data_IF_515477696024
#
_entry.id   IF_515477696024
#
_cell.length_a   1.000
_cell.length_b   1.000
_cell.length_c   1.000
_cell.angle_alpha   90.00
_cell.angle_beta   90.00
_cell.angle_gamma   90.00
#
_symmetry.space_group_name_H-M   'P 1'
#
loop_
_entity.id
_entity.type
_entity.pdbx_description
1 polymer ?
#
# COMPACT_ATOMS: atom_id res chain seq x y z
N UNK A 1 -3.00 2.05 27.69
CA UNK A 1 -2.79 0.90 27.15
C UNK A 1 -1.99 0.00 27.80
N UNK A 2 -2.22 -1.40 27.91
CA UNK A 2 -1.71 -2.07 28.12
C UNK A 2 -0.50 -3.07 27.21
N UNK A 3 0.51 -3.17 27.71
CA UNK A 3 1.65 -3.87 27.20
C UNK A 3 1.35 -5.42 27.43
N UNK A 4 1.66 -6.18 26.59
CA UNK A 4 2.18 -7.54 26.33
C UNK A 4 3.70 -7.99 25.51
N UNK A 5 4.12 -8.91 26.55
CA UNK A 5 5.23 -9.50 26.20
C UNK A 5 4.99 -10.52 25.44
N UNK A 6 5.85 -10.87 24.04
CA UNK A 6 5.79 -12.23 23.41
C UNK A 6 6.98 -12.62 22.91
N UNK A 7 7.12 -13.62 23.05
CA UNK A 7 8.21 -14.59 22.18
C UNK A 7 7.91 -14.65 20.68
N UNK A 8 8.66 -14.29 19.46
CA UNK A 8 8.94 -14.41 18.53
C UNK A 8 10.40 -15.30 17.88
N UNK A 9 9.74 -15.93 16.96
CA UNK A 9 11.00 -17.11 16.37
C UNK A 9 12.15 -15.60 15.66
N UNK A 10 13.18 -15.94 15.95
CA UNK A 10 14.71 -15.14 15.07
C UNK A 10 14.35 -14.65 14.04
N UNK A 11 13.96 -15.39 12.93
CA UNK A 11 13.63 -14.91 11.80
C UNK A 11 12.12 -13.79 11.45
N UNK A 12 10.87 -14.24 12.44
CA UNK A 12 10.25 -13.25 12.18
C UNK A 12 11.30 -11.37 12.86
N UNK A 13 11.89 -11.88 14.07
CA UNK A 13 12.33 -10.46 14.17
C UNK A 13 12.98 -9.69 13.45
N UNK A 14 14.03 -10.36 12.76
CA UNK A 14 15.11 -9.79 11.38
C UNK A 14 13.86 -9.76 10.47
N UNK A 15 12.65 -10.15 10.17
CA UNK A 15 12.01 -9.20 9.26
C UNK A 15 11.34 -8.16 9.88
N UNK A 16 10.86 -8.28 10.85
CA UNK A 16 10.65 -7.08 11.37
C UNK A 16 11.15 -6.01 11.40
N UNK A 17 12.65 -6.35 11.83
CA UNK A 17 13.69 -5.76 11.80
C UNK A 17 13.79 -4.48 10.55
N UNK A 18 13.93 -5.43 9.11
CA UNK A 18 13.95 -5.03 7.65
C UNK A 18 12.89 -4.07 8.18
N UNK A 19 11.97 -4.13 7.65
CA UNK A 19 10.68 -3.54 7.66
C UNK A 19 10.13 -2.59 8.21
N UNK A 20 10.94 -2.39 9.92
CA UNK A 20 10.89 -0.88 10.93
C UNK A 20 12.19 0.24 10.28
N UNK A 21 11.02 1.54 10.25
CA UNK A 21 11.46 2.63 10.28
C UNK A 21 12.21 3.34 11.17
N UNK A 22 13.34 4.01 10.36
CA UNK A 22 14.45 4.97 11.62
C UNK A 22 13.93 5.13 12.77
N UNK A 23 12.27 6.03 12.68
CA UNK A 23 12.20 6.79 13.48
C UNK A 23 10.64 6.09 14.22
N UNK A 24 10.43 4.98 13.70
CA UNK A 24 9.33 3.97 13.96
C UNK A 24 10.01 3.35 15.49
N UNK A 25 8.79 2.94 16.45
CA UNK A 25 9.27 1.72 17.45
C UNK A 25 8.42 0.24 16.79
N UNK A 26 8.83 -0.84 17.44
CA UNK A 26 8.69 -2.16 17.16
C UNK A 26 7.17 -2.03 17.05
N UNK A 27 6.46 -1.29 17.97
CA UNK A 27 5.07 -1.47 18.40
C UNK A 27 4.75 -0.76 16.95
N UNK A 28 4.86 0.42 16.79
CA UNK A 28 3.90 1.29 15.39
C UNK A 28 4.84 0.48 14.03
N UNK A 29 6.06 -0.28 14.52
CA UNK A 29 6.22 -1.28 12.65
C UNK A 29 4.84 -1.77 13.05
N UNK A 30 4.67 -2.67 13.73
CA UNK A 30 3.46 -4.13 14.04
C UNK A 30 2.09 -3.27 13.42
N UNK A 31 1.71 -2.27 14.36
CA UNK A 31 0.81 -1.86 14.01
C UNK A 31 0.63 -0.93 12.98
N UNK A 32 1.29 -0.66 12.21
CA UNK A 32 1.42 -0.02 10.67
C UNK A 32 1.51 -1.04 9.75
N UNK A 33 1.76 -2.52 10.01
CA UNK A 33 1.89 -3.65 8.98
C UNK A 33 0.04 -4.42 9.40
N UNK A 34 -0.15 -4.75 10.78
CA UNK A 34 -0.78 -5.32 11.21
C UNK A 34 -2.71 -4.46 10.70
N UNK A 35 -2.14 -3.09 11.15
CA UNK A 35 -3.55 -2.22 10.38
C UNK A 35 -3.62 -1.55 9.68
N UNK A 36 -3.24 -2.32 8.28
CA UNK A 36 -3.55 -2.72 7.15
C UNK A 36 -4.63 -2.58 7.18
N UNK A 37 -5.76 -1.69 6.94
CA UNK A 37 -7.11 -2.09 6.29
C UNK A 37 -7.06 -3.30 5.42
N UNK A 38 -8.40 -4.09 5.48
CA UNK A 38 -8.48 -5.06 4.61
C UNK A 38 -9.27 -4.33 3.16
N UNK A 39 -8.41 -4.80 2.12
CA UNK A 39 -8.92 -4.26 0.80
C UNK A 39 -10.86 -4.80 0.65
N UNK A 40 -11.22 -5.98 1.25
CA UNK A 40 -12.35 -5.89 1.33
C UNK A 40 -13.48 -4.57 1.76
N UNK A 41 -12.91 -3.83 3.03
CA UNK A 41 -13.46 -2.84 3.73
C UNK A 41 -14.02 -1.65 2.97
N UNK A 42 -13.40 -1.85 1.35
CA UNK A 42 -13.29 -0.33 0.56
C UNK A 42 -15.05 -1.36 -0.74
N UNK A 43 -14.77 -2.77 -0.64
CA UNK A 43 -15.74 -3.40 -0.85
C UNK A 43 -17.23 -2.45 -1.75
N UNK A 44 -17.77 -1.54 -2.79
CA UNK A 44 -19.03 -1.07 -2.80
C UNK A 44 -18.82 0.66 -2.40
N UNK A 45 -17.61 0.83 -2.48
CA UNK A 45 -17.10 2.45 -1.63
C UNK A 45 -17.29 3.57 -3.05
N UNK A 46 -16.73 2.38 -4.06
CA UNK A 46 -17.78 3.82 -5.32
C UNK A 46 -18.96 3.54 -6.23
N UNK A 47 -19.31 4.53 -6.27
CA UNK A 47 -20.47 4.42 -7.39
C UNK A 47 -19.85 4.37 -8.73
N UNK A 48 -20.82 4.26 -9.33
CA UNK A 48 -20.56 4.68 -10.68
C UNK A 48 -20.02 5.72 -11.65
N UNK A 49 -20.08 6.93 -11.42
CA UNK A 49 -19.67 8.18 -11.92
C UNK A 49 -18.04 8.09 -11.21
N UNK A 50 -17.90 7.48 -9.91
CA UNK A 50 -16.48 7.35 -9.06
C UNK A 50 -15.95 6.74 -10.02
N UNK A 51 -16.70 5.25 -10.51
CA UNK A 51 -15.99 4.37 -11.56
C UNK A 51 -15.39 5.18 -12.90
N UNK A 52 -16.04 5.36 -13.21
CA UNK A 52 -16.58 6.25 -14.55
C UNK A 52 -14.57 6.98 -14.35
N UNK A 53 -15.05 8.20 -13.61
CA UNK A 53 -13.58 8.91 -13.55
C UNK A 53 -12.61 8.00 -13.74
N UNK A 54 -12.80 7.53 -12.62
CA UNK A 54 -11.20 6.42 -12.30
C UNK A 54 -11.06 5.80 -13.50
N UNK A 55 -11.97 5.09 -14.52
CA UNK A 55 -11.30 4.73 -15.58
C UNK A 55 -10.89 5.95 -16.55
N UNK A 56 -11.37 6.72 -16.75
CA UNK A 56 -11.40 8.10 -17.78
C UNK A 56 -9.81 8.32 -17.67
N UNK A 57 -9.89 8.19 -16.29
CA UNK A 57 -7.98 9.00 -15.63
C UNK A 57 -7.04 8.11 -15.98
N UNK A 58 -7.19 6.71 -15.93
CA UNK A 58 -6.52 5.14 -16.33
C UNK A 58 -6.04 5.13 -17.53
N UNK A 59 -7.11 5.38 -18.30
CA UNK A 59 -7.38 5.24 -20.08
C UNK A 59 -6.16 6.79 -20.60
N UNK A 60 -6.51 8.05 -20.14
CA UNK A 60 -5.85 9.25 -20.14
C UNK A 60 -4.40 8.92 -20.01
N UNK A 61 -3.94 8.02 -18.89
CA UNK A 61 -2.64 8.31 -17.95
C UNK A 61 -2.28 7.09 -18.96
N UNK A 62 -2.77 5.95 -19.90
CA UNK A 62 -1.97 4.99 -20.83
C UNK A 62 -1.91 5.76 -22.30
N UNK A 63 -2.83 6.55 -22.50
CA UNK A 63 -2.37 7.06 -24.03
C UNK A 63 -1.16 8.10 -23.61
N UNK A 64 -1.13 8.68 -22.54
CA UNK A 64 0.13 9.82 -22.37
C UNK A 64 1.45 8.89 -21.46
N UNK A 65 1.49 7.81 -21.65
CA UNK A 65 2.66 6.65 -21.46
C UNK A 65 2.93 6.44 -22.68
N UNK A 66 1.74 5.91 -23.50
CA UNK A 66 2.26 5.42 -25.01
C UNK A 66 2.88 6.38 -25.54
N UNK A 67 2.12 7.60 -25.64
CA UNK A 67 2.81 9.19 -26.53
C UNK A 67 4.20 9.18 -26.38
N UNK A 68 4.64 8.91 -24.96
CA UNK A 68 5.63 9.28 -24.29
C UNK A 68 6.92 8.56 -25.02
N UNK A 69 6.50 7.30 -24.98
CA UNK A 69 7.08 5.71 -25.33
C UNK A 69 7.45 6.17 -26.81
N UNK A 70 6.45 6.05 -27.80
CA UNK A 70 6.41 6.54 -28.84
C UNK A 70 8.11 7.34 -29.44
N UNK A 71 7.51 8.84 -28.51
CA UNK A 71 8.62 9.74 -28.85
C UNK A 71 10.09 9.31 -28.56
N UNK A 72 10.66 8.72 -27.47
CA UNK A 72 11.17 7.96 -26.65
C UNK A 72 12.01 6.99 -28.08
N UNK A 73 11.28 6.43 -28.57
CA UNK A 73 11.71 5.00 -29.93
C UNK A 73 11.87 5.97 -31.44
N UNK A 74 11.33 7.00 -31.29
CA UNK A 74 11.94 7.72 -32.89
C UNK A 74 13.25 8.72 -32.59
#
# INVERSE_FOLDING_TARGET
MGSKNISIPEDVYEKLREERRPDESFGEAIDRLLGRRRLSEFWGAWNAETTDRARAAIEAGRERNADRLDRLYD
#
